data_IF_836114661654
#
_entry.id   IF_836114661654
#
_cell.length_a   1.000
_cell.length_b   1.000
_cell.length_c   1.000
_cell.angle_alpha   90.00
_cell.angle_beta   90.00
_cell.angle_gamma   90.00
#
_symmetry.space_group_name_H-M   'P 1'
#
loop_
_entity.id
_entity.type
_entity.pdbx_description
1 polymer ?
#
# COMPACT_ATOMS: atom_id res chain seq x y z
N UNK A 1 -16.09 0.05 -13.53
CA UNK A 1 -15.64 -0.10 -12.07
C UNK A 1 -14.35 -0.40 -11.71
N UNK A 2 -13.56 -0.16 -10.70
CA UNK A 2 -12.53 -0.44 -10.61
C UNK A 2 -12.74 -1.86 -9.25
N UNK A 3 -11.61 -2.89 -9.99
CA UNK A 3 -11.50 -4.36 -8.90
C UNK A 3 -10.53 -4.15 -8.29
N UNK A 4 -9.92 -4.32 -7.04
CA UNK A 4 -8.65 -4.39 -6.10
C UNK A 4 -8.82 -5.70 -5.73
N UNK A 5 -7.82 -6.49 -6.23
CA UNK A 5 -7.48 -7.95 -5.69
C UNK A 5 -6.20 -7.78 -4.81
N UNK A 6 -6.19 -7.98 -3.17
CA UNK A 6 -4.91 -8.06 -2.79
C UNK A 6 -3.87 -9.47 -3.03
N UNK A 7 -3.92 -9.25 -4.32
CA UNK A 7 -2.87 -10.24 -4.29
C UNK A 7 -2.19 -10.02 -5.61
N UNK A 8 -0.56 -10.51 -5.90
CA UNK A 8 -0.13 -10.54 -7.19
C UNK A 8 -0.74 -11.09 -8.38
N UNK A 9 -0.24 -10.82 -9.39
CA UNK A 9 -0.86 -11.60 -10.57
C UNK A 9 1.02 -12.23 -11.25
N UNK A 10 0.53 -13.75 -11.67
CA UNK A 10 1.68 -14.13 -12.46
C UNK A 10 1.77 -13.72 -13.69
N UNK A 11 0.67 -13.41 -14.51
CA UNK A 11 0.94 -13.06 -16.03
C UNK A 11 -0.29 -12.23 -16.23
N UNK A 12 -0.18 -11.28 -16.87
CA UNK A 12 -1.16 -9.96 -17.33
C UNK A 12 -2.04 -10.52 -18.81
N UNK A 13 -2.84 -10.52 -18.45
CA UNK A 13 -3.65 -11.31 -19.82
C UNK A 13 -3.80 -10.55 -21.33
N UNK A 14 -3.18 -11.39 -22.25
CA UNK A 14 -2.72 -10.46 -23.45
C UNK A 14 -4.29 -9.63 -24.30
N UNK A 15 -3.97 -8.52 -25.20
CA UNK A 15 -4.46 -8.05 -25.53
C UNK A 15 -5.49 -6.68 -24.29
N UNK A 16 -4.85 -6.70 -23.34
CA UNK A 16 -4.89 -5.46 -22.24
C UNK A 16 -4.65 -4.44 -22.64
N UNK A 17 -5.68 -3.14 -22.06
CA UNK A 17 -4.34 -1.91 -22.07
C UNK A 17 -3.90 -1.92 -20.66
N UNK A 18 -2.56 -2.19 -20.62
CA UNK A 18 -2.00 -1.56 -19.24
C UNK A 18 -1.63 -0.43 -18.35
N UNK A 19 -2.53 -0.49 -16.69
CA UNK A 19 -2.32 1.30 -16.44
C UNK A 19 -1.67 1.27 -15.36
N UNK A 20 -1.23 2.01 -14.74
CA UNK A 20 -0.50 1.98 -13.21
C UNK A 20 -1.01 1.39 -12.57
N UNK A 21 -0.15 0.65 -11.62
CA UNK A 21 -0.66 0.09 -10.19
C UNK A 21 0.45 0.49 -8.96
N UNK A 22 -0.06 0.75 -7.72
CA UNK A 22 0.24 1.10 -6.76
C UNK A 22 1.22 0.28 -6.04
N UNK A 23 1.34 -1.19 -6.21
CA UNK A 23 2.47 -1.86 -5.46
C UNK A 23 1.15 -2.42 -4.56
N UNK A 24 0.01 -1.75 -3.92
CA UNK A 24 -0.53 -2.58 -3.13
C UNK A 24 -1.79 -2.28 -2.74
N UNK A 25 -2.66 -2.99 -1.89
CA UNK A 25 -4.46 -2.95 -1.88
C UNK A 25 -5.09 -1.58 -1.56
N UNK A 26 -4.27 -0.89 -0.73
CA UNK A 26 -4.46 -0.15 -0.11
C UNK A 26 -4.42 1.18 -0.70
N UNK A 27 -3.03 1.69 -1.23
CA UNK A 27 -2.58 2.27 -2.74
C UNK A 27 -3.51 2.26 -3.91
N UNK A 28 -3.92 1.21 -4.17
CA UNK A 28 -5.17 0.80 -5.76
C UNK A 28 -6.31 1.29 -4.87
N UNK A 29 -6.71 1.38 -4.08
CA UNK A 29 -7.97 2.01 -3.48
C UNK A 29 -8.02 3.53 -3.59
N UNK A 30 -6.88 4.10 -2.70
CA UNK A 30 -6.96 5.32 -2.78
C UNK A 30 -6.62 6.10 -3.77
N UNK A 31 -5.79 5.53 -5.10
CA UNK A 31 -5.68 5.57 -6.31
C UNK A 31 -6.87 6.13 -6.73
N UNK A 32 -7.97 4.98 -6.38
CA UNK A 32 -9.08 4.88 -7.22
C UNK A 32 -10.64 5.99 -6.49
N UNK A 33 -10.15 5.75 -5.50
CA UNK A 33 -10.90 7.39 -4.97
C UNK A 33 -10.31 8.81 -5.19
N UNK A 34 -9.77 8.86 -6.10
CA UNK A 34 -9.20 10.05 -6.65
C UNK A 34 -7.99 10.50 -5.57
N UNK A 35 -7.39 10.20 -4.68
CA UNK A 35 -6.05 10.45 -4.01
C UNK A 35 -4.80 11.08 -4.60
N UNK A 36 -4.34 11.95 -4.43
CA UNK A 36 -3.03 12.26 -4.81
C UNK A 36 -2.19 11.01 -4.86
N UNK A 37 -1.37 10.65 -5.16
CA UNK A 37 -0.79 9.57 -5.20
C UNK A 37 0.95 9.85 -5.09
N UNK A 38 1.24 10.92 -5.03
CA UNK A 38 2.62 11.21 -4.66
C UNK A 38 2.81 11.69 -3.43
N UNK A 39 1.36 11.87 -2.66
CA UNK A 39 1.25 12.09 -1.32
C UNK A 39 -0.13 11.16 -0.67
N UNK A 40 0.26 9.73 -0.62
CA UNK A 40 -0.73 9.18 -0.34
C UNK A 40 -1.34 9.35 1.17
N UNK A 41 -2.39 9.48 1.76
CA UNK A 41 -3.02 9.72 3.24
C UNK A 41 -2.69 8.33 3.46
N UNK A 42 -2.62 7.40 3.35
CA UNK A 42 -2.08 6.01 3.99
C UNK A 42 -1.83 5.67 5.59
N UNK A 43 -1.02 7.07 6.15
CA UNK A 43 -1.04 6.58 7.51
C UNK A 43 -1.95 7.61 8.02
N UNK A 44 -2.80 8.28 7.72
CA UNK A 44 -3.77 8.78 8.41
C UNK A 44 -5.29 7.67 8.12
N UNK A 45 -5.24 6.46 6.81
CA UNK A 45 -6.36 5.78 6.98
C UNK A 45 -5.97 4.77 7.93
N UNK A 46 -4.70 4.35 8.74
CA UNK A 46 -4.42 3.71 9.32
C UNK A 46 -4.92 3.84 10.97
N UNK A 47 -4.51 5.38 10.57
CA UNK A 47 -4.98 5.94 11.74
C UNK A 47 -5.74 6.05 12.36
N UNK A 48 -7.10 6.15 11.70
CA UNK A 48 -8.40 5.65 11.47
C UNK A 48 -9.24 4.86 12.20
N UNK A 49 -7.97 3.55 10.85
CA UNK A 49 -8.69 2.11 11.42
C UNK A 49 -8.70 1.68 12.97
N UNK A 50 -7.41 2.42 13.62
CA UNK A 50 -6.67 1.79 14.54
C UNK A 50 -7.28 3.20 15.95
N UNK A 51 -8.13 3.86 15.62
CA UNK A 51 -8.90 5.08 16.25
C UNK A 51 -7.23 6.06 17.18
N UNK A 52 -6.25 6.10 16.34
CA UNK A 52 -5.49 7.13 17.04
C UNK A 52 -5.81 8.00 16.71
N UNK A 53 -5.12 8.96 17.73
CA UNK A 53 -4.98 10.26 18.25
C UNK A 53 -4.22 11.27 17.22
N UNK A 54 -3.95 12.53 17.23
CA UNK A 54 -2.88 13.71 16.80
C UNK A 54 -2.48 13.13 15.20
N UNK A 55 -1.26 13.36 14.73
CA UNK A 55 -0.77 13.20 13.57
C UNK A 55 0.44 12.32 13.27
N UNK A 56 -0.35 10.99 12.06
CA UNK A 56 1.23 10.25 11.36
C UNK A 56 1.57 10.04 10.56
N UNK A 57 2.57 9.73 10.43
CA UNK A 57 3.48 9.08 9.34
C UNK A 57 3.95 7.67 9.32
N UNK A 58 3.77 7.03 7.74
CA UNK A 58 4.70 5.67 8.08
C UNK A 58 5.93 5.68 8.15
N UNK A 59 6.68 4.40 9.06
CA UNK A 59 7.43 4.07 9.07
C UNK A 59 7.52 2.94 7.82
N UNK A 60 8.35 2.68 7.10
CA UNK A 60 8.31 1.08 6.41
C UNK A 60 10.18 0.41 6.90
N UNK A 61 10.56 -0.49 7.42
CA UNK A 61 11.48 -1.05 7.14
C UNK A 61 12.18 -1.23 5.73
N UNK A 62 13.33 -1.23 5.82
CA UNK A 62 14.01 -1.49 4.33
C UNK A 62 15.43 -1.81 4.81
N UNK A 63 16.30 -2.38 3.76
CA UNK A 63 17.21 -2.80 3.02
C UNK A 63 18.20 -1.97 2.39
N UNK A 64 18.95 -0.85 2.89
CA UNK A 64 19.57 -0.15 1.45
C UNK A 64 20.79 -0.04 1.43
N UNK A 65 21.26 0.24 0.00
CA UNK A 65 22.65 0.42 0.22
C UNK A 65 23.64 1.56 -0.68
N UNK A 66 24.56 1.48 0.21
CA UNK A 66 25.72 3.08 -0.07
C UNK A 66 26.58 2.39 -1.44
N UNK A 67 26.78 3.22 -2.61
CA UNK A 67 27.56 3.25 -3.29
C UNK A 67 28.70 4.63 -3.06
N UNK A 68 29.68 4.49 -4.10
CA UNK A 68 30.63 5.61 -3.97
C UNK A 68 29.85 6.54 -3.76
N UNK A 69 28.93 6.98 -4.91
CA UNK A 69 28.05 8.34 -5.13
C UNK A 69 26.52 8.39 -4.48
N UNK A 70 26.34 7.33 -4.49
CA UNK A 70 24.66 7.38 -4.06
C UNK A 70 24.27 6.35 -2.53
N UNK A 71 22.78 6.40 -2.20
CA UNK A 71 22.37 5.64 -1.74
C UNK A 71 21.03 4.77 -2.12
N UNK A 72 20.58 3.36 -2.83
CA UNK A 72 19.27 2.74 -3.06
C UNK A 72 18.81 2.35 -1.92
N UNK A 73 17.06 2.23 -1.87
CA UNK A 73 16.74 1.49 -1.78
C UNK A 73 16.62 -0.52 -2.21
N UNK A 74 17.37 -1.27 -1.52
CA UNK A 74 17.23 -2.18 -2.40
C UNK A 74 16.31 -3.44 -2.34
N UNK A 75 15.70 -3.64 -0.95
CA UNK A 75 14.66 -4.33 -0.60
C UNK A 75 13.44 -3.58 0.78
N UNK A 76 12.33 -4.16 0.15
CA UNK A 76 11.53 -3.44 1.58
C UNK A 76 9.72 -4.84 1.58
N UNK A 77 9.59 -4.60 2.02
CA UNK A 77 7.68 -5.14 2.52
C UNK A 77 8.30 -6.49 2.38
N UNK A 78 7.47 -7.34 0.89
CA UNK A 78 7.88 -9.30 0.88
C UNK A 78 9.19 -9.49 0.22
N UNK A 79 9.95 -8.34 -0.14
CA UNK A 79 11.33 -8.02 -0.67
C UNK A 79 12.29 -8.86 0.75
N UNK A 80 11.61 -8.59 2.02
CA UNK A 80 12.75 -8.70 3.43
C UNK A 80 12.75 -9.82 3.53
N UNK A 81 13.74 -10.49 3.97
CA UNK A 81 14.28 -11.86 4.45
C UNK A 81 14.49 -12.01 5.69
N UNK A 82 13.10 -11.40 6.26
CA UNK A 82 12.84 -11.93 7.94
C UNK A 82 11.66 -12.47 8.45
N UNK A 83 11.78 -13.24 9.30
CA UNK A 83 10.58 -13.48 9.72
C UNK A 83 9.45 -12.92 10.18
N UNK A 84 8.20 -13.23 11.01
CA UNK A 84 7.34 -12.21 11.49
C UNK A 84 7.87 -11.93 12.94
N UNK A 85 8.67 -12.68 13.82
CA UNK A 85 9.40 -12.79 14.88
C UNK A 85 10.37 -11.75 15.14
N UNK A 86 11.24 -11.60 13.71
CA UNK A 86 12.21 -10.66 13.77
C UNK A 86 11.88 -9.51 13.86
N UNK A 87 10.31 -9.18 13.08
CA UNK A 87 10.10 -7.90 12.55
C UNK A 87 9.70 -7.28 13.80
N UNK A 88 8.55 -8.48 14.97
CA UNK A 88 8.37 -7.63 16.32
C UNK A 88 9.14 -7.66 16.96
N UNK A 89 10.29 -8.01 17.03
CA UNK A 89 11.81 -7.83 17.93
C UNK A 89 12.06 -6.77 17.63
N UNK A 90 12.49 -6.73 16.20
CA UNK A 90 13.26 -5.69 16.14
C UNK A 90 12.33 -4.19 15.86
N UNK A 91 10.67 -4.20 15.96
CA UNK A 91 9.48 -3.30 16.20
C UNK A 91 9.90 -2.76 17.51
N UNK A 92 9.98 -4.08 19.12
CA UNK A 92 10.51 -3.99 20.00
C UNK A 92 11.69 -2.65 20.42
N UNK A 93 12.85 -3.15 20.21
CA UNK A 93 14.01 -2.66 19.88
C UNK A 93 14.19 -1.20 19.87
N UNK A 94 13.11 -0.67 18.21
CA UNK A 94 13.35 0.55 18.12
C UNK A 94 12.41 1.31 18.76
N UNK A 95 11.25 0.79 19.10
CA UNK A 95 10.06 0.96 19.77
C UNK A 95 10.98 1.88 21.32
N UNK A 96 11.22 1.04 21.98
CA UNK A 96 12.55 1.01 23.37
C UNK A 96 13.20 2.59 22.70
N UNK A 97 14.19 2.00 21.88
CA UNK A 97 14.60 3.73 21.55
C UNK A 97 14.56 5.02 21.17
N UNK A 98 13.11 4.91 20.25
CA UNK A 98 12.01 5.81 20.14
C UNK A 98 11.33 6.74 20.90
N UNK A 99 11.57 5.70 22.41
CA UNK A 99 10.64 6.63 23.24
C UNK A 99 11.87 7.36 24.48
N UNK A 100 12.85 7.01 24.65
CA UNK A 100 14.06 8.01 24.84
C UNK A 100 14.09 9.43 24.40
N UNK A 101 13.57 9.79 23.16
CA UNK A 101 13.13 10.63 23.03
C UNK A 101 11.99 11.43 23.04
N UNK A 102 10.90 10.82 23.96
CA UNK A 102 9.13 10.85 23.66
C UNK A 102 8.43 11.06 21.93
N UNK A 103 8.79 9.88 21.60
CA UNK A 103 8.48 9.33 20.34
C UNK A 103 7.59 8.71 20.70
N UNK A 104 6.51 8.40 19.82
CA UNK A 104 5.37 7.37 19.96
C UNK A 104 5.61 6.40 18.48
N UNK A 105 5.48 5.06 18.66
CA UNK A 105 5.52 4.46 17.50
C UNK A 105 4.38 3.09 17.56
N UNK A 106 3.99 3.07 16.83
CA UNK A 106 2.73 2.00 17.02
C UNK A 106 2.73 1.33 15.43
N UNK A 107 2.68 -0.32 15.83
CA UNK A 107 2.52 -1.67 14.79
C UNK A 107 1.31 -1.49 14.54
N UNK A 108 1.55 -1.45 13.12
CA UNK A 108 0.63 -1.97 12.31
C UNK A 108 0.70 -3.34 11.87
N UNK A 109 1.52 -3.75 11.32
CA UNK A 109 2.06 -4.91 10.81
C UNK A 109 3.69 -4.92 10.36
N UNK A 110 4.38 -5.58 10.45
CA UNK A 110 5.81 -6.34 10.49
C UNK A 110 6.30 -5.33 9.73
N UNK A 111 5.94 -4.79 8.17
CA UNK A 111 6.55 -3.96 7.61
C UNK A 111 6.03 -2.61 7.46
N UNK A 112 5.29 -2.30 8.36
CA UNK A 112 4.45 -0.43 8.39
C UNK A 112 3.75 -0.44 9.94
N UNK A 113 4.79 0.34 10.12
CA UNK A 113 4.64 0.87 11.62
C UNK A 113 4.15 2.68 11.08
N UNK A 114 3.67 3.14 12.78
CA UNK A 114 3.41 4.33 12.37
C UNK A 114 4.09 5.38 13.44
N UNK A 115 4.49 6.26 13.05
CA UNK A 115 5.22 7.24 13.77
C UNK A 115 4.32 8.42 14.14
N UNK A 116 4.13 8.64 15.36
CA UNK A 116 3.61 9.94 15.83
C UNK A 116 4.22 11.18 15.51
N UNK A 117 4.19 12.35 15.08
CA UNK A 117 4.89 13.41 14.25
C UNK A 117 3.88 14.51 14.81
N UNK A 118 3.33 14.70 16.03
CA UNK A 118 2.61 15.70 16.57
C UNK A 118 4.03 17.23 16.63
N UNK A 119 3.99 17.88 16.78
CA UNK A 119 4.53 19.05 16.96
C UNK A 119 6.17 18.78 15.71
N UNK A 120 6.02 17.42 14.82
CA UNK A 120 7.31 17.70 13.93
C UNK A 120 6.89 18.53 12.51
N UNK A 121 8.35 18.92 12.20
CA UNK A 121 7.90 19.72 10.52
C UNK A 121 7.25 18.72 9.73
N UNK A 122 6.72 19.23 8.64
CA UNK A 122 6.07 19.00 7.42
C UNK A 122 7.02 17.92 6.83
N UNK A 123 6.33 16.51 6.31
CA UNK A 123 7.22 15.90 5.98
C UNK A 123 6.94 15.83 4.12
N UNK A 124 7.85 15.58 3.26
CA UNK A 124 7.74 15.48 1.88
C UNK A 124 8.62 14.56 1.35
N UNK A 125 8.03 13.48 1.69
CA UNK A 125 8.11 12.34 1.34
C UNK A 125 7.52 11.80 0.14
N UNK A 126 8.62 10.92 -1.14
CA UNK A 126 8.04 10.00 -1.83
C UNK A 126 7.21 8.21 -1.14
N UNK A 127 6.67 7.98 -1.31
CA UNK A 127 6.02 6.87 -0.93
C UNK A 127 6.81 5.91 -1.55
N UNK A 128 7.13 4.67 -0.67
CA UNK A 128 8.05 3.46 -0.40
C UNK A 128 8.07 3.07 -2.08
N UNK A 129 7.04 2.45 -2.88
CA UNK A 129 6.72 2.14 -4.24
C UNK A 129 7.97 3.02 -4.95
N UNK A 130 7.62 4.28 -5.03
CA UNK A 130 8.59 5.07 -5.46
C UNK A 130 9.71 5.48 -5.52
N UNK A 131 10.49 4.62 -4.75
CA UNK A 131 11.60 4.81 -3.98
C UNK A 131 12.49 3.48 -4.10
N UNK A 132 11.76 2.70 -3.99
CA UNK A 132 12.23 1.64 -4.66
C UNK A 132 12.97 1.58 -5.89
N UNK A 133 14.70 0.64 -5.75
CA UNK A 133 16.07 1.13 -6.60
C UNK A 133 15.97 2.52 -7.42
N UNK A 134 15.79 3.70 -6.33
CA UNK A 134 16.10 4.72 -6.77
C UNK A 134 17.03 5.74 -5.61
N UNK A 135 17.14 6.55 -5.82
CA UNK A 135 18.39 7.48 -5.52
C UNK A 135 17.60 7.83 -4.33
N UNK A 136 18.37 8.18 -2.82
CA UNK A 136 17.60 8.16 -1.78
C UNK A 136 18.70 9.98 -1.67
N UNK A 137 19.63 10.18 -2.32
CA UNK A 137 19.99 11.08 -2.02
C UNK A 137 19.99 12.93 -2.47
N UNK A 138 18.66 12.99 -3.38
CA UNK A 138 17.78 13.77 -3.77
C UNK A 138 16.68 14.10 -3.17
N UNK A 139 16.47 12.90 -2.54
CA UNK A 139 14.53 12.80 -1.79
C UNK A 139 15.09 12.97 -0.44
N UNK A 140 16.40 12.85 0.10
CA UNK A 140 16.80 13.24 1.68
C UNK A 140 16.58 14.58 1.80
N UNK A 141 17.07 15.22 0.83
CA UNK A 141 17.35 16.82 1.15
C UNK A 141 15.83 17.58 0.60
N UNK A 142 14.53 17.28 0.77
CA UNK A 142 13.48 17.62 0.11
C UNK A 142 12.50 17.03 1.22
N UNK A 143 13.18 16.53 2.48
CA UNK A 143 12.25 15.82 2.86
C UNK A 143 11.35 17.13 4.35
N UNK A 144 12.05 18.28 4.24
CA UNK A 144 11.43 19.29 4.80
C UNK A 144 12.90 20.76 5.01
N UNK A 145 12.61 22.06 5.25
CA UNK A 145 13.38 23.04 5.23
C UNK A 145 14.02 23.08 6.83
N UNK A 146 14.04 22.55 7.53
CA UNK A 146 14.80 21.77 8.80
C UNK A 146 15.41 21.50 9.03
N UNK A 147 16.07 20.58 8.22
CA UNK A 147 16.74 19.28 7.98
C UNK A 147 16.47 18.38 9.53
N UNK A 148 15.32 18.58 9.72
CA UNK A 148 14.82 18.03 11.03
C UNK A 148 14.72 16.36 10.68
N UNK A 149 14.04 15.95 9.52
CA UNK A 149 14.52 14.68 8.85
C UNK A 149 15.38 13.97 8.53
N UNK A 150 16.34 14.31 8.00
CA UNK A 150 17.61 14.41 7.54
C UNK A 150 18.07 14.07 8.99
N UNK A 151 18.10 14.36 10.35
CA UNK A 151 19.02 14.21 11.47
C UNK A 151 18.25 13.56 12.06
N UNK A 152 17.08 13.06 11.70
CA UNK A 152 16.10 11.71 12.22
C UNK A 152 16.24 10.80 11.57
N UNK A 153 16.68 10.36 10.00
CA UNK A 153 17.38 9.82 9.28
C UNK A 153 18.73 8.98 9.62
N UNK A 154 19.55 10.13 10.27
CA UNK A 154 21.11 9.73 10.47
C UNK A 154 20.88 8.68 11.92
N UNK A 155 19.82 9.59 13.02
CA UNK A 155 19.78 8.61 14.02
C UNK A 155 19.20 7.13 13.67
N UNK A 156 18.19 7.04 13.05
CA UNK A 156 17.61 6.09 12.41
C UNK A 156 18.94 5.05 11.90
N UNK A 157 19.80 5.66 10.84
CA UNK A 157 20.96 4.82 10.58
C UNK A 157 21.77 4.40 11.37
N UNK A 158 22.17 5.24 12.38
CA UNK A 158 22.52 4.98 13.95
C UNK A 158 22.27 3.94 14.76
N UNK A 159 21.34 3.82 14.90
CA UNK A 159 20.22 2.46 15.57
C UNK A 159 20.65 1.51 14.97
N UNK A 160 20.17 1.04 13.56
CA UNK A 160 20.32 -0.14 12.79
C UNK A 160 21.62 -0.05 12.42
N UNK A 161 22.38 0.24 12.36
CA UNK A 161 23.70 0.16 12.55
C UNK A 161 23.87 -0.70 13.46
N UNK A 162 23.87 -0.39 14.62
CA UNK A 162 23.95 -0.96 15.97
C UNK A 162 23.35 -2.60 15.95
N UNK A 163 22.39 -2.85 15.47
CA UNK A 163 21.31 -3.88 15.22
C UNK A 163 21.98 -5.24 14.09
N UNK A 164 22.96 -4.79 13.10
CA UNK A 164 23.54 -5.30 12.20
C UNK A 164 23.51 -7.19 11.92
N UNK A 165 24.14 -7.12 13.20
CA UNK A 165 24.41 -8.87 13.86
C UNK A 165 23.30 -9.56 13.80
N UNK A 166 21.78 -8.90 13.67
CA UNK A 166 20.91 -9.17 14.18
C UNK A 166 19.25 -8.96 13.14
N UNK A 167 19.91 -7.88 12.62
CA UNK A 167 18.67 -8.29 11.36
C UNK A 167 19.43 -7.65 9.76
N UNK A 168 18.83 -8.06 8.50
CA UNK A 168 19.11 -7.83 7.69
C UNK A 168 19.00 -6.12 6.95
N UNK A 169 17.52 -5.79 7.90
CA UNK A 169 17.08 -4.38 8.00
C UNK A 169 18.29 -3.33 8.20
N UNK A 170 18.63 -2.51 7.74
CA UNK A 170 19.39 -1.22 7.96
C UNK A 170 19.08 0.15 8.23
N UNK A 171 17.50 0.11 7.90
CA UNK A 171 16.91 1.51 8.14
C UNK A 171 15.22 1.46 8.24
N UNK A 172 14.74 2.73 8.03
CA UNK A 172 13.27 2.91 7.84
C UNK A 172 13.34 4.18 7.02
N UNK A 173 12.50 3.94 5.84
CA UNK A 173 11.55 4.61 5.62
C UNK A 173 10.66 5.66 5.72
N UNK A 174 10.15 7.07 5.53
CA UNK A 174 9.43 7.65 6.21
C UNK A 174 8.45 8.13 4.98
N UNK A 175 6.90 8.09 5.21
CA UNK A 175 6.20 8.13 3.97
C UNK A 175 4.65 8.29 4.58
N UNK A 176 3.76 8.48 3.52
CA UNK A 176 2.16 8.40 3.54
C UNK A 176 1.69 9.87 4.79
N UNK A 177 1.82 10.47 4.64
CA UNK A 177 1.41 11.75 5.40
C UNK A 177 0.64 12.60 4.76
N UNK A 178 0.29 12.30 3.46
CA UNK A 178 -1.51 12.83 3.01
C UNK A 178 -2.23 12.87 4.17
N UNK A 179 -3.74 13.80 3.87
CA UNK A 179 -4.60 13.57 5.05
C UNK A 179 -6.06 13.31 4.10
N UNK A 180 -6.54 12.19 4.98
CA UNK A 180 -8.04 11.72 4.66
C UNK A 180 -9.02 13.22 4.37
N UNK A 181 -9.57 13.20 2.96
CA UNK A 181 -10.60 14.20 3.35
C UNK A 181 -12.00 13.63 3.93
N UNK A 182 -12.72 14.46 3.91
CA UNK A 182 -14.07 13.96 4.66
C UNK A 182 -14.67 12.42 3.59
N UNK A 183 -14.93 11.56 4.82
CA UNK A 183 -15.46 10.02 4.24
C UNK A 183 -16.20 10.63 2.74
N UNK A 184 -15.30 9.67 1.46
CA UNK A 184 -16.37 9.77 0.63
C UNK A 184 -17.42 8.99 0.57
N UNK A 185 -18.65 9.27 -0.47
CA UNK A 185 -20.04 8.53 -0.98
C UNK A 185 -20.16 7.60 -1.60
N UNK A 186 -18.04 7.13 -2.37
CA UNK A 186 -18.52 5.96 -2.93
C UNK A 186 -18.84 4.71 -2.69
N UNK A 187 -19.83 4.07 -3.23
CA UNK A 187 -20.43 2.78 -3.45
C UNK A 187 -19.04 1.67 -3.30
N UNK A 188 -18.74 0.92 -2.41
CA UNK A 188 -17.26 0.45 -2.41
C UNK A 188 -18.35 -1.26 -2.01
N UNK A 189 -17.54 -2.27 -2.22
CA UNK A 189 -18.23 -3.81 -1.84
C UNK A 189 -17.01 -3.92 -1.67
N UNK A 190 -16.68 -4.45 -0.51
CA UNK A 190 -15.26 -5.05 0.36
C UNK A 190 -15.84 -6.12 0.78
N UNK A 191 -14.55 -7.16 0.95
CA UNK A 191 -14.51 -8.64 1.49
C UNK A 191 -14.07 -8.86 3.19
N UNK A 192 -14.49 -9.00 4.04
CA UNK A 192 -14.68 -9.09 5.89
C UNK A 192 -13.22 -8.35 6.13
N UNK A 193 -12.17 -8.78 5.26
CA UNK A 193 -10.81 -8.59 5.87
C UNK A 193 -10.34 -7.16 5.19
N UNK A 194 -11.09 -6.79 4.33
CA UNK A 194 -10.67 -5.09 3.72
C UNK A 194 -12.28 -4.17 3.80
N UNK A 195 -12.48 -4.60 4.60
CA UNK A 195 -14.09 -3.71 5.48
C UNK A 195 -13.28 -2.38 5.47
N UNK A 196 -12.46 -3.04 6.89
CA UNK A 196 -12.21 -1.94 7.89
C UNK A 196 -11.35 -0.53 7.09
N UNK A 197 -10.60 -1.36 5.70
CA UNK A 197 -10.58 -0.12 4.89
C UNK A 197 -10.88 0.87 4.13
N UNK A 198 -11.97 0.08 3.30
CA UNK A 198 -12.59 0.57 2.98
C UNK A 198 -13.72 1.49 3.12
N UNK A 199 -14.35 1.30 4.98
CA UNK A 199 -14.76 1.92 5.74
C UNK A 199 -14.36 3.45 6.16
N UNK A 200 -12.54 3.44 6.16
CA UNK A 200 -11.93 4.26 6.31
C UNK A 200 -12.08 5.69 5.41
N UNK A 201 -12.25 5.30 4.29
CA UNK A 201 -12.26 6.24 3.10
C UNK A 201 -13.91 6.40 2.80
N UNK A 202 -14.70 5.67 2.80
CA UNK A 202 -15.86 5.72 2.56
C UNK A 202 -17.21 5.28 3.18
N UNK A 203 -18.11 6.46 3.11
CA UNK A 203 -19.25 6.33 4.00
C UNK A 203 -20.41 4.86 3.49
N UNK A 204 -20.32 4.66 2.29
CA UNK A 204 -21.55 3.88 1.87
C UNK A 204 -19.65 2.51 1.37
N UNK A 205 -20.11 1.94 2.35
CA UNK A 205 -19.57 0.71 1.84
C UNK A 205 -20.41 -0.69 2.31
N UNK A 206 -19.79 -1.86 1.54
CA UNK A 206 -21.16 -3.18 1.70
C UNK A 206 -20.54 -4.49 2.13
N UNK A 207 -20.50 -5.45 2.74
CA UNK A 207 -19.47 -6.28 2.89
C UNK A 207 -20.14 -7.26 1.46
N UNK A 208 -19.15 -7.68 0.93
CA UNK A 208 -19.25 -8.87 -0.40
C UNK A 208 -19.53 -9.87 0.12
N UNK A 209 -21.35 -10.29 -0.24
CA UNK A 209 -22.10 -11.25 -0.31
C UNK A 209 -22.04 -11.79 -1.95
N UNK A 210 -22.27 -13.07 -2.19
CA UNK A 210 -22.49 -13.82 -3.71
C UNK A 210 -24.12 -12.96 -3.78
N UNK A 211 -24.96 -12.57 -3.26
CA UNK A 211 -26.25 -12.07 -3.48
C UNK A 211 -26.09 -11.19 -3.96
N UNK A 212 -25.46 -10.03 -3.28
CA UNK A 212 -25.05 -8.49 -4.19
C UNK A 212 -24.93 -8.36 -5.87
N UNK A 213 -25.30 -7.09 -5.97
CA UNK A 213 -25.91 -7.02 -7.98
C UNK A 213 -24.26 -5.83 -7.72
N UNK A 214 -22.88 -6.49 -8.28
CA UNK A 214 -22.50 -5.55 -8.34
C UNK A 214 -22.43 -4.08 -9.26
N UNK A 215 -23.15 -3.77 -10.39
CA UNK A 215 -23.77 -2.86 -11.12
C UNK A 215 -23.88 -1.72 -9.87
N UNK A 216 -24.40 -1.51 -8.62
CA UNK A 216 -24.67 -0.62 -7.81
C UNK A 216 -23.38 -0.25 -7.43
N UNK A 217 -21.67 -1.07 -7.47
CA UNK A 217 -20.79 -0.16 -6.73
C UNK A 217 -19.10 -0.26 -8.32
N UNK A 218 -19.01 0.96 -7.67
CA UNK A 218 -18.07 1.77 -8.24
C UNK A 218 -16.32 0.75 -7.96
N UNK A 219 -16.26 0.70 -6.71
CA UNK A 219 -14.85 -0.44 -6.39
C UNK A 219 -15.67 -1.83 -5.75
N UNK A 220 -15.32 -2.94 -6.23
CA UNK A 220 -15.31 -4.11 -5.71
C UNK A 220 -13.49 -4.32 -4.89
N UNK A 221 -13.24 -4.94 -3.94
CA UNK A 221 -12.17 -4.85 -3.12
C UNK A 221 -12.15 -6.16 -2.46
N UNK A 222 -11.45 -7.03 -2.55
CA UNK A 222 -11.07 -8.85 -2.10
C UNK A 222 -9.61 -9.01 -2.03
N UNK A 223 -9.60 -9.83 -0.59
CA UNK A 223 -8.47 -10.55 -0.63
C UNK A 223 -7.75 -11.31 -1.42
N UNK A 224 -9.08 -12.07 -2.17
CA UNK A 224 -8.57 -13.23 -2.97
C UNK A 224 -9.32 -12.96 -4.55
N UNK A 225 -9.19 -13.65 -5.81
CA UNK A 225 -9.58 -13.44 -6.60
C UNK A 225 -10.70 -14.84 -6.57
N UNK A 226 -10.62 -15.66 -5.99
CA UNK A 226 -11.23 -17.03 -5.75
C UNK A 226 -12.72 -16.75 -5.38
N UNK A 227 -12.68 -15.60 -4.25
CA UNK A 227 -13.93 -15.37 -3.86
C UNK A 227 -14.83 -14.78 -4.51
N UNK A 228 -14.81 -13.95 -5.88
CA UNK A 228 -15.57 -13.77 -6.61
C UNK A 228 -16.87 -15.24 -7.53
N UNK A 229 -17.52 -14.95 -7.10
CA UNK A 229 -18.69 -15.86 -7.77
C UNK A 229 -18.38 -16.42 -9.46
N UNK A 230 -19.03 -17.61 -10.02
CA UNK A 230 -19.16 -17.47 -11.38
C UNK A 230 -20.43 -16.74 -11.79
N UNK A 231 -21.28 -16.31 -10.79
CA UNK A 231 -21.85 -15.24 -11.22
C UNK A 231 -21.83 -13.71 -11.45
N UNK A 232 -20.98 -13.26 -10.20
CA UNK A 232 -20.39 -12.00 -10.93
C UNK A 232 -19.17 -12.21 -11.25
N UNK A 233 -18.32 -13.30 -12.04
CA UNK A 233 -17.67 -13.41 -12.83
C UNK A 233 -18.41 -13.00 -14.30
N UNK A 234 -19.53 -13.58 -14.57
CA UNK A 234 -20.22 -13.04 -15.93
C UNK A 234 -20.93 -11.99 -15.93
N UNK A 235 -21.27 -11.02 -14.79
CA UNK A 235 -21.79 -9.73 -14.41
C UNK A 235 -20.63 -8.55 -14.80
N UNK A 236 -19.28 -9.27 -13.90
CA UNK A 236 -18.15 -8.47 -14.29
C UNK A 236 -17.80 -8.08 -15.68
N UNK A 237 -17.84 -9.38 -16.71
CA UNK A 237 -17.41 -9.32 -17.75
C UNK A 237 -18.53 -8.97 -18.61
N UNK A 238 -19.29 -8.28 -18.38
CA UNK A 238 -19.96 -7.49 -19.55
C UNK A 238 -20.19 -5.83 -18.94
N UNK A 239 -18.92 -5.44 -18.44
CA UNK A 239 -18.93 -4.07 -18.10
C UNK A 239 -17.36 -4.17 -18.32
N UNK A 240 -17.11 -2.28 -18.53
CA UNK A 240 -15.66 -1.51 -18.60
C UNK A 240 -15.12 -1.79 -17.00
N UNK A 241 -14.21 -2.77 -16.73
CA UNK A 241 -13.93 -3.22 -15.68
C UNK A 241 -11.90 -2.70 -15.87
N UNK A 242 -11.62 -2.03 -14.56
CA UNK A 242 -10.09 -1.66 -14.42
C UNK A 242 -10.33 -2.66 -13.34
N UNK A 243 -9.16 -3.80 -13.75
CA UNK A 243 -8.24 -4.80 -12.67
C UNK A 243 -6.87 -4.08 -11.99
N UNK A 244 -6.92 -4.06 -10.64
CA UNK A 244 -5.64 -3.93 -9.76
C UNK A 244 -5.46 -5.06 -9.11
N UNK A 245 -4.14 -5.17 -8.92
CA UNK A 245 -3.39 -6.44 -8.49
C UNK A 245 -2.46 -5.79 -7.61
N UNK A 246 -1.32 -6.09 -6.33
CA UNK A 246 -0.22 -5.76 -6.27
C UNK A 246 0.25 -4.99 -6.76
N UNK A 247 0.89 -6.24 -7.85
CA UNK A 247 2.20 -5.94 -8.88
C UNK A 247 2.04 -5.68 -9.95
N UNK A 248 0.51 -5.09 -10.38
CA UNK A 248 -0.24 -4.96 -11.78
C UNK A 248 -1.56 -4.56 -12.07
N UNK A 249 -1.35 -3.65 -12.99
CA UNK A 249 -2.93 -3.35 -13.16
C UNK A 249 -3.42 -3.19 -14.71
N UNK A 250 -4.70 -3.58 -15.15
CA UNK A 250 -4.84 -3.85 -16.63
C UNK A 250 -6.95 -2.93 -16.26
N UNK A 251 -7.02 -2.25 -17.80
CA UNK A 251 -8.24 -2.48 -18.28
C UNK A 251 -8.65 -3.16 -19.09
N UNK A 252 -9.58 -4.16 -19.29
CA UNK A 252 -10.45 -5.02 -20.54
C UNK A 252 -11.06 -3.33 -21.46
N UNK A 253 -10.93 -4.12 -22.50
CA UNK A 253 -11.36 -3.40 -23.69
C UNK A 253 -12.77 -3.14 -23.72
N UNK A 254 -13.96 -2.93 -23.52
CA UNK A 254 -15.21 -3.34 -23.47
C UNK A 254 -15.64 -4.26 -24.36
N UNK A 255 -15.99 -5.71 -23.86
CA UNK A 255 -15.75 -6.72 -24.58
C UNK A 255 -17.24 -6.77 -25.81
N UNK A 256 -16.95 -6.56 -27.09
CA UNK A 256 -17.68 -7.57 -27.91
C UNK A 256 -16.75 -8.33 -28.20
N UNK A 257 -16.09 -8.68 -26.99
CA UNK A 257 -14.68 -9.62 -26.93
C UNK A 257 -15.28 -11.06 -26.68
N UNK A 258 -16.32 -11.17 -25.75
CA UNK A 258 -16.92 -12.40 -25.35
C UNK A 258 -17.48 -13.56 -26.39
N UNK A 259 -17.38 -12.92 -27.70
CA UNK A 259 -17.15 -13.78 -29.29
C UNK A 259 -16.31 -14.85 -28.97
N UNK A 260 -14.98 -14.30 -28.66
CA UNK A 260 -13.92 -15.56 -28.62
C UNK A 260 -13.60 -16.28 -27.75
N UNK A 261 -13.40 -15.94 -26.71
CA UNK A 261 -13.01 -16.76 -25.70
C UNK A 261 -13.37 -18.24 -25.13
N UNK A 262 -15.11 -17.91 -25.17
CA UNK A 262 -15.67 -19.44 -25.09
C UNK A 262 -15.74 -20.20 -26.63
N UNK A 263 -14.76 -20.02 -27.34
CA UNK A 263 -14.59 -20.97 -28.26
C UNK A 263 -13.10 -21.75 -28.20
N UNK A 264 -12.81 -21.38 -27.18
CA UNK A 264 -11.51 -21.77 -26.85
C UNK A 264 -11.12 -22.97 -25.67
N UNK A 265 -12.13 -23.16 -24.85
CA UNK A 265 -12.66 -23.79 -23.97
C UNK A 265 -13.65 -24.94 -24.44
N UNK A 266 -13.82 -24.68 -25.17
CA UNK A 266 -14.72 -25.95 -26.01
C UNK A 266 -14.23 -27.11 -27.04
N UNK A 267 -12.92 -27.05 -27.58
CA UNK A 267 -12.16 -27.57 -28.46
C UNK A 267 -10.99 -28.87 -28.03
N UNK A 268 -11.38 -28.71 -26.58
CA UNK A 268 -10.40 -30.10 -25.98
C UNK A 268 -11.15 -31.45 -25.39
N UNK A 269 -11.50 -32.18 -26.59
CA UNK A 269 -11.83 -33.70 -25.96
C UNK A 269 -10.31 -34.05 -26.15
#
# INVERSE_FOLDING_TARGET
>A
MDVIINQSLATIPEQVETIPSYQKVELNLLASCGYNMDQPPLADVYRSIHDLQGDWILLSPIYWEASHNDALIVSAEDGLPCSEEEFQQLFQWYSDFLAEESNTLYFHNPVTWLLNVNNKPPLYSKPLYQMLHQSMMPELSKLDTTMYWQKFFTECQMFFASTVNKTLINGVWFWGNGKLNAKLNLPICADAELFSLARAVSKNVSLYDPSVSLDKFRVLLLTQIDRITQTHKDELSKMPISWYWNNSAYKNKSSNWFSRLWRSWTHAY
#
